data_IF_074311571884
#
_entry.id   IF_074311571884
#
_cell.length_a   1.000
_cell.length_b   1.000
_cell.length_c   1.000
_cell.angle_alpha   90.00
_cell.angle_beta   90.00
_cell.angle_gamma   90.00
#
_symmetry.space_group_name_H-M   'P 1'
#
loop_
_entity.id
_entity.type
_entity.pdbx_description
1 polymer ?
#
# COMPACT_ATOMS: atom_id res chain seq x y z
N UNK A 1 12.57 -3.92 -0.39
CA UNK A 1 13.10 -3.13 0.47
C UNK A 1 14.37 -3.10 0.51
N UNK A 2 14.72 -4.08 1.46
CA UNK A 2 16.05 -4.23 1.10
C UNK A 2 17.02 -3.52 0.69
N UNK A 3 16.85 -3.66 -0.61
CA UNK A 3 17.46 -2.70 -1.68
C UNK A 3 17.46 -1.27 -1.62
N UNK A 4 16.06 -0.81 -1.19
CA UNK A 4 16.58 0.46 -1.08
C UNK A 4 16.79 0.94 0.30
N UNK A 5 16.45 0.03 1.26
CA UNK A 5 16.68 1.16 2.34
C UNK A 5 18.87 0.61 2.22
N UNK A 6 19.39 -0.29 1.56
CA UNK A 6 20.92 0.09 1.29
C UNK A 6 21.06 0.92 0.48
N UNK A 7 20.35 1.16 -0.47
CA UNK A 7 20.70 2.55 -1.13
C UNK A 7 20.08 3.61 -0.41
N UNK A 8 19.45 4.25 0.45
CA UNK A 8 19.24 5.27 1.29
C UNK A 8 19.92 5.12 2.54
N UNK A 9 20.74 3.72 3.10
CA UNK A 9 21.50 3.86 3.99
C UNK A 9 22.20 2.97 4.09
N UNK A 10 23.63 3.04 2.98
CA UNK A 10 24.67 2.31 2.78
C UNK A 10 25.44 1.86 3.75
N UNK A 11 25.43 2.32 4.87
CA UNK A 11 26.15 1.71 6.30
C UNK A 11 25.08 0.81 7.10
N UNK A 12 24.00 0.68 6.38
CA UNK A 12 22.75 0.03 6.95
C UNK A 12 23.52 -1.61 6.98
N UNK A 13 23.79 -2.59 8.26
CA UNK A 13 24.68 -3.56 8.33
C UNK A 13 23.37 -5.00 7.87
N UNK A 14 23.57 -5.72 6.97
CA UNK A 14 22.93 -6.58 6.24
C UNK A 14 21.81 -7.29 6.83
N UNK A 15 22.43 -7.65 8.29
CA UNK A 15 21.44 -8.49 8.99
C UNK A 15 20.05 -7.37 9.54
N UNK A 16 20.21 -6.08 10.18
CA UNK A 16 19.39 -4.84 10.06
C UNK A 16 18.28 -4.87 8.80
N UNK A 17 18.93 -4.76 7.58
CA UNK A 17 18.34 -4.90 6.43
C UNK A 17 17.07 -6.00 6.36
N UNK A 18 17.97 -7.02 6.15
CA UNK A 18 17.15 -8.33 6.33
C UNK A 18 15.96 -8.52 7.62
N UNK A 19 16.31 -7.84 8.56
CA UNK A 19 15.05 -7.87 9.82
C UNK A 19 14.29 -6.75 9.10
N UNK A 20 14.77 -5.77 9.02
CA UNK A 20 13.70 -4.48 8.29
C UNK A 20 12.71 -4.81 7.25
N UNK A 21 13.58 -6.07 6.36
CA UNK A 21 12.74 -6.75 5.37
C UNK A 21 11.50 -7.87 5.89
N UNK A 22 12.04 -8.27 6.20
CA UNK A 22 10.77 -9.54 7.12
C UNK A 22 9.81 -8.62 8.18
N UNK A 23 10.11 -7.49 8.83
CA UNK A 23 9.25 -6.62 8.97
C UNK A 23 8.12 -6.11 7.77
N UNK A 24 8.67 -5.44 7.13
CA UNK A 24 8.13 -4.81 6.01
C UNK A 24 6.98 -5.90 5.47
N UNK A 25 7.58 -7.13 5.10
CA UNK A 25 6.74 -8.43 4.39
C UNK A 25 5.52 -9.03 5.62
N UNK A 26 5.79 -8.98 6.62
CA UNK A 26 5.04 -9.02 7.78
C UNK A 26 3.47 -7.90 8.02
N UNK A 27 4.30 -6.51 7.62
CA UNK A 27 3.08 -5.57 7.67
C UNK A 27 2.40 -5.56 6.66
N UNK A 28 3.26 -5.78 4.81
CA UNK A 28 2.23 -6.35 4.00
C UNK A 28 1.25 -7.09 3.84
N UNK A 29 1.47 -7.96 4.78
CA UNK A 29 0.42 -9.55 4.81
C UNK A 29 -0.61 -9.02 5.67
N UNK A 30 -0.25 -8.73 7.15
CA UNK A 30 -1.39 -7.94 8.18
C UNK A 30 -2.08 -7.02 7.24
N UNK A 31 -1.45 -6.24 6.44
CA UNK A 31 -2.61 -4.77 5.46
C UNK A 31 -3.43 -5.95 4.75
N UNK A 32 -3.08 -6.64 4.24
CA UNK A 32 -4.71 -7.43 3.52
C UNK A 32 -5.52 -8.48 4.50
N UNK A 33 -5.26 -9.06 5.43
CA UNK A 33 -5.76 -9.20 6.48
C UNK A 33 -6.85 -8.00 6.94
N UNK A 34 -6.40 -7.13 7.60
CA UNK A 34 -7.19 -5.94 8.18
C UNK A 34 -8.34 -5.14 6.71
N UNK A 35 -7.80 -5.39 5.50
CA UNK A 35 -8.86 -5.09 4.16
C UNK A 35 -9.87 -6.15 4.32
N UNK A 36 -9.75 -7.48 4.61
CA UNK A 36 -10.78 -8.29 4.53
C UNK A 36 -11.38 -8.97 5.72
N UNK A 37 -11.05 -8.54 7.15
CA UNK A 37 -11.81 -9.00 7.97
C UNK A 37 -13.17 -8.41 8.26
N UNK A 38 -14.08 -9.61 8.19
CA UNK A 38 -15.27 -9.61 8.37
C UNK A 38 -15.75 -9.38 9.99
N UNK A 39 -16.01 -8.01 10.64
CA UNK A 39 -16.28 -7.70 11.93
C UNK A 39 -17.37 -8.17 12.34
N UNK A 40 -17.84 -10.00 12.64
CA UNK A 40 -19.20 -9.74 13.47
C UNK A 40 -18.64 -9.94 14.63
N UNK A 41 -19.79 -10.07 15.57
CA UNK A 41 -19.36 -9.19 17.38
C UNK A 41 -18.67 -10.47 17.23
N UNK A 42 -18.07 -11.69 17.31
CA UNK A 42 -17.10 -12.52 18.25
C UNK A 42 -15.72 -12.18 17.16
N UNK A 43 -15.35 -11.08 15.93
CA UNK A 43 -14.42 -10.50 16.16
C UNK A 43 -13.32 -11.65 15.47
N UNK A 44 -13.71 -12.51 14.86
CA UNK A 44 -12.23 -13.49 14.19
C UNK A 44 -12.56 -13.74 12.57
N UNK A 45 -11.73 -14.21 12.04
CA UNK A 45 -11.19 -14.82 10.45
C UNK A 45 -11.85 -16.03 10.44
N UNK A 46 -12.62 -15.93 9.11
CA UNK A 46 -12.93 -17.44 8.72
C UNK A 46 -11.22 -17.86 7.67
N UNK A 47 -11.26 -19.10 8.45
CA UNK A 47 -10.25 -20.11 7.76
C UNK A 47 -8.79 -20.12 7.75
N UNK A 48 -8.40 -20.95 8.49
CA UNK A 48 -7.49 -21.89 8.23
C UNK A 48 -7.57 -23.17 9.09
N UNK A 49 -8.36 -23.96 8.94
CA UNK A 49 -8.71 -25.14 10.29
C UNK A 49 -9.56 -24.98 11.07
N UNK A 50 -10.81 -24.79 10.77
CA UNK A 50 -12.06 -25.39 12.11
C UNK A 50 -11.84 -24.21 12.67
N UNK A 51 -11.00 -23.37 13.32
CA UNK A 51 -11.37 -22.35 14.80
C UNK A 51 -11.39 -21.12 13.70
N UNK A 52 -12.68 -20.25 14.19
CA UNK A 52 -12.40 -18.34 14.30
C UNK A 52 -11.28 -18.13 15.41
N UNK A 53 -10.28 -17.17 14.26
CA UNK A 53 -8.96 -16.74 14.87
C UNK A 53 -9.26 -15.46 15.45
N UNK A 54 -8.97 -14.47 16.14
CA UNK A 54 -8.91 -13.24 16.37
C UNK A 54 -8.16 -12.29 15.97
N UNK A 55 -8.16 -11.17 15.30
CA UNK A 55 -7.48 -10.27 14.41
C UNK A 55 -5.52 -10.17 14.32
N UNK A 56 -5.06 -9.80 15.92
CA UNK A 56 -4.30 -9.91 16.50
C UNK A 56 -3.50 -11.35 16.68
N UNK A 57 -4.03 -11.94 16.92
CA UNK A 57 -3.47 -13.43 16.75
C UNK A 57 -2.57 -13.86 15.38
N UNK A 58 -3.62 -13.63 14.42
CA UNK A 58 -3.03 -13.74 13.16
C UNK A 58 -2.05 -12.82 13.19
N UNK A 59 -1.95 -11.38 13.39
CA UNK A 59 -0.78 -10.48 13.02
C UNK A 59 0.46 -10.78 13.71
N UNK A 60 0.29 -11.56 14.76
CA UNK A 60 1.51 -12.23 15.96
C UNK A 60 1.97 -13.02 15.10
N UNK A 61 1.33 -14.30 14.43
CA UNK A 61 1.61 -15.17 14.03
C UNK A 61 2.09 -14.93 12.58
N UNK A 62 1.99 -13.88 11.79
CA UNK A 62 2.79 -14.09 10.66
C UNK A 62 3.88 -12.85 11.23
N UNK A 63 4.52 -12.12 12.10
CA UNK A 63 5.01 -11.65 12.59
C UNK A 63 5.79 -12.58 13.00
N UNK A 64 6.21 -13.59 14.01
CA UNK A 64 6.69 -14.31 14.07
C UNK A 64 7.22 -15.44 13.00
N UNK A 65 6.53 -15.55 12.17
CA UNK A 65 6.78 -16.08 11.00
C UNK A 65 8.09 -16.10 10.01
N UNK A 66 7.54 -14.58 9.97
CA UNK A 66 8.39 -13.56 9.11
C UNK A 66 9.93 -13.50 9.50
N UNK A 67 9.41 -12.88 11.10
CA UNK A 67 11.49 -13.29 11.54
C UNK A 67 11.97 -13.80 11.48
N UNK A 68 11.19 -15.19 11.94
CA UNK A 68 12.26 -16.55 11.99
C UNK A 68 12.53 -16.94 10.47
N UNK A 69 11.92 -17.10 9.57
CA UNK A 69 12.35 -16.98 7.96
C UNK A 69 13.34 -15.81 7.68
N UNK A 70 13.66 -14.95 8.03
CA UNK A 70 14.19 -14.03 8.08
C UNK A 70 15.86 -15.00 8.48
N UNK A 71 16.51 -15.68 9.20
CA UNK A 71 16.87 -16.31 10.23
C UNK A 71 18.47 -15.28 10.47
N UNK A 72 18.02 -13.53 10.81
CA UNK A 72 18.33 -12.64 11.40
C UNK A 72 18.42 -12.15 12.45
N UNK A 73 17.12 -13.05 13.11
CA UNK A 73 16.19 -12.14 14.86
C UNK A 73 16.89 -13.45 15.51
N UNK A 74 17.55 -13.65 16.45
CA UNK A 74 17.71 -14.65 17.26
C UNK A 74 16.40 -14.90 18.30
N UNK A 75 16.18 -13.63 18.97
CA UNK A 75 14.86 -14.03 19.92
C UNK A 75 13.64 -12.84 19.24
N UNK A 76 12.31 -13.31 19.72
CA UNK A 76 11.47 -11.92 19.49
C UNK A 76 10.71 -12.52 21.07
N UNK A 77 9.78 -11.49 21.07
CA UNK A 77 8.54 -11.49 22.00
C UNK A 77 7.44 -10.15 21.79
N UNK A 78 6.30 -10.51 22.07
CA UNK A 78 5.26 -10.19 21.47
C UNK A 78 4.04 -9.55 22.50
N UNK A 79 3.38 -8.08 22.52
CA UNK A 79 2.52 -8.01 23.85
C UNK A 79 1.83 -9.19 23.92
N UNK A 80 0.92 -9.94 23.20
CA UNK A 80 0.53 -11.08 22.84
C UNK A 80 0.87 -12.55 23.82
N UNK A 81 2.11 -12.41 23.43
CA UNK A 81 3.21 -13.70 24.04
C UNK A 81 4.26 -13.27 24.60
N UNK A 82 3.97 -12.49 25.71
CA UNK A 82 5.58 -11.94 26.32
C UNK A 82 6.91 -12.92 26.91
N UNK A 83 6.29 -14.05 26.23
CA UNK A 83 7.49 -15.12 26.48
C UNK A 83 8.67 -14.65 25.47
N UNK A 84 10.09 -14.84 25.52
CA UNK A 84 10.82 -14.52 25.38
C UNK A 84 11.27 -15.97 23.95
N UNK A 85 10.82 -15.85 23.09
CA UNK A 85 10.79 -17.10 22.07
C UNK A 85 12.20 -17.06 21.10
N UNK A 86 13.20 -18.14 21.17
CA UNK A 86 14.19 -18.32 20.56
C UNK A 86 13.37 -18.77 19.15
N UNK A 87 13.82 -17.40 17.82
CA UNK A 87 13.69 -17.97 16.41
C UNK A 87 14.68 -18.48 15.88
N UNK A 88 15.96 -19.06 16.47
CA UNK A 88 17.28 -20.09 15.34
C UNK A 88 17.82 -19.27 15.06
N UNK A 89 17.40 -17.49 14.81
CA UNK A 89 18.77 -16.70 14.12
C UNK A 89 19.35 -15.98 14.65
N UNK A 90 20.61 -15.27 14.37
CA UNK A 90 21.37 -14.16 14.89
C UNK A 90 21.49 -12.93 14.13
N UNK A 91 21.72 -12.08 15.66
CA UNK A 91 22.50 -10.76 15.29
C UNK A 91 21.22 -9.96 15.58
N UNK A 92 20.35 -10.30 16.02
CA UNK A 92 18.57 -8.87 16.34
C UNK A 92 18.09 -9.83 16.78
N UNK A 93 17.22 -8.96 18.37
CA UNK A 93 16.57 -9.34 18.78
C UNK A 93 15.35 -8.11 18.90
N UNK A 94 13.81 -8.88 19.02
CA UNK A 94 12.74 -8.10 18.18
C UNK A 94 11.66 -8.13 19.47
N UNK A 95 10.89 -7.02 19.80
CA UNK A 95 10.29 -6.52 20.19
C UNK A 95 8.95 -5.89 19.52
N UNK A 96 7.50 -6.62 19.84
CA UNK A 96 6.68 -5.84 18.59
C UNK A 96 5.10 -6.05 19.27
N UNK A 97 4.44 -4.99 18.91
CA UNK A 97 3.03 -5.51 19.18
C UNK A 97 2.06 -5.21 18.02
N UNK A 98 1.69 -6.65 17.50
CA UNK A 98 1.47 -7.13 16.72
C UNK A 98 0.19 -6.24 15.86
N UNK A 99 -0.67 -5.54 16.84
CA UNK A 99 -1.67 -4.84 16.63
C UNK A 99 -2.11 -3.98 17.88
N UNK A 100 -2.00 -2.86 17.91
CA UNK A 100 -2.32 -1.80 18.35
C UNK A 100 -3.33 -0.78 17.68
N UNK A 101 -4.43 -0.88 18.67
CA UNK A 101 -5.50 -0.47 18.30
C UNK A 101 -6.72 -1.90 17.89
N UNK A 102 -6.71 -2.77 18.27
CA UNK A 102 -7.54 -3.56 18.23
C UNK A 102 -8.51 -3.95 18.55
N UNK A 103 -9.03 -3.30 19.69
CA UNK A 103 -10.22 -2.85 20.10
C UNK A 103 -11.25 -2.00 19.30
N UNK A 104 -10.45 -1.17 18.73
CA UNK A 104 -11.50 0.02 17.53
C UNK A 104 -11.33 -0.69 16.10
N UNK A 105 -10.80 -1.75 15.90
CA UNK A 105 -11.20 -2.33 14.51
C UNK A 105 -12.29 -2.23 13.90
N UNK A 106 -13.44 -2.80 14.85
CA UNK A 106 -14.96 -2.70 14.31
C UNK A 106 -15.65 -1.70 13.93
N UNK A 107 -14.66 -0.32 14.58
CA UNK A 107 -15.23 1.20 14.71
C UNK A 107 -14.60 1.63 12.63
N UNK A 108 -13.82 0.22 12.25
CA UNK A 108 -13.09 1.04 10.86
C UNK A 108 -12.14 2.03 11.37
N UNK A 109 -11.81 2.10 12.11
CA UNK A 109 -10.17 3.58 12.85
C UNK A 109 -9.16 2.63 12.36
N UNK A 110 -8.08 3.79 12.09
CA UNK A 110 -6.79 3.46 11.68
C UNK A 110 -6.16 2.70 12.73
N UNK A 111 -5.18 1.29 13.04
CA UNK A 111 -4.83 0.63 13.31
C UNK A 111 -3.38 0.23 13.41
N UNK A 112 -2.49 -0.48 13.59
CA UNK A 112 -1.00 -0.39 13.55
C UNK A 112 -0.22 -1.58 14.20
N UNK A 113 0.91 -1.63 13.92
CA UNK A 113 2.16 -2.78 14.84
C UNK A 113 3.26 -1.83 15.00
N UNK A 114 4.02 -2.12 16.01
CA UNK A 114 4.82 -1.69 16.22
C UNK A 114 6.10 -2.37 16.63
N UNK A 115 7.81 -2.02 16.20
CA UNK A 115 8.51 -2.72 16.40
C UNK A 115 9.54 -2.62 17.39
N UNK A 116 10.47 -2.63 18.06
CA UNK A 116 11.44 -2.05 18.29
C UNK A 116 12.69 -3.40 18.71
N UNK A 117 13.91 -3.14 17.67
CA UNK A 117 15.05 -3.81 17.53
C UNK A 117 16.33 -3.70 18.03
N UNK A 118 17.06 -4.43 18.79
CA UNK A 118 17.88 -4.60 19.46
C UNK A 118 19.01 -5.52 18.91
N UNK A 119 20.21 -4.79 19.14
CA UNK A 119 21.62 -6.21 18.37
C UNK A 119 21.84 -6.81 19.72
N UNK A 120 21.99 -8.22 19.03
CA UNK A 120 22.20 -9.57 20.30
C UNK A 120 20.85 -10.45 20.08
N UNK A 121 20.88 -11.02 21.25
CA UNK A 121 20.17 -12.38 21.66
C UNK A 121 19.69 -11.91 22.58
N UNK A 122 19.84 -10.90 23.63
CA UNK A 122 18.95 -10.14 24.64
C UNK A 122 17.32 -9.07 24.58
N UNK A 123 16.63 -9.44 24.86
CA UNK A 123 15.19 -7.90 25.51
C UNK A 123 15.13 -8.02 26.68
N UNK A 124 15.75 -8.15 27.04
CA UNK A 124 15.53 -7.94 28.83
C UNK A 124 16.84 -7.09 29.27
N UNK A 125 16.48 -6.57 30.29
CA UNK A 125 17.68 -5.82 30.48
C UNK A 125 18.16 -4.56 29.69
N UNK A 126 17.87 -4.55 28.21
CA UNK A 126 17.95 -3.58 27.49
C UNK A 126 17.30 -1.72 27.77
N UNK A 127 18.16 -0.73 27.14
CA UNK A 127 17.58 0.35 27.44
C UNK A 127 16.34 0.60 26.18
N UNK A 128 15.37 1.22 26.28
CA UNK A 128 14.76 1.89 25.23
C UNK A 128 15.93 2.84 24.36
N UNK A 129 16.70 3.32 24.53
CA UNK A 129 17.96 3.81 24.05
C UNK A 129 18.52 3.17 23.49
N UNK A 130 18.98 1.74 23.75
CA UNK A 130 20.14 0.98 23.01
C UNK A 130 19.32 0.36 21.78
N UNK A 131 18.05 0.84 21.58
CA UNK A 131 17.61 0.28 19.93
C UNK A 131 18.46 0.77 18.61
N UNK A 132 18.99 -0.26 18.21
CA UNK A 132 19.46 -0.23 16.69
C UNK A 132 18.29 0.28 15.58
N UNK A 133 17.03 0.14 15.74
CA UNK A 133 16.26 0.33 14.22
C UNK A 133 14.69 0.60 15.64
N UNK A 134 13.95 0.96 15.30
CA UNK A 134 12.31 1.36 15.80
C UNK A 134 11.96 1.61 14.42
N UNK A 135 10.41 0.63 14.42
CA UNK A 135 9.02 0.77 13.10
C UNK A 135 8.33 0.63 14.17
N UNK A 136 7.53 1.49 13.31
CA UNK A 136 5.77 0.79 13.33
C UNK A 136 4.85 1.52 12.35
N UNK A 137 3.97 0.57 11.65
CA UNK A 137 2.83 0.19 10.83
C UNK A 137 1.23 1.30 11.04
N UNK A 138 1.69 1.68 9.84
CA UNK A 138 -0.09 2.70 10.41
C UNK A 138 -1.14 1.77 9.22
N UNK A 139 -2.31 1.16 9.57
CA UNK A 139 -3.41 0.52 8.64
C UNK A 139 -4.51 1.12 8.96
N UNK A 140 -4.31 2.61 7.81
CA UNK A 140 -5.79 3.05 7.49
C UNK A 140 -6.08 3.12 5.67
N UNK A 141 -6.51 4.68 5.46
CA UNK A 141 -6.75 4.82 4.09
C UNK A 141 -5.29 3.95 3.17
N UNK A 142 -4.38 4.35 3.73
CA UNK A 142 -2.96 3.87 3.38
C UNK A 142 -2.26 2.77 5.02
N UNK A 143 -1.68 2.15 3.68
CA UNK A 143 -0.62 1.02 5.07
C UNK A 143 0.78 2.03 4.52
N UNK A 144 1.53 2.45 5.68
CA UNK A 144 2.72 3.08 6.01
C UNK A 144 3.33 2.11 6.69
N UNK A 145 4.74 2.20 6.59
CA UNK A 145 5.57 1.57 7.52
C UNK A 145 6.59 2.66 7.46
N UNK A 146 6.75 2.99 8.88
CA UNK A 146 7.60 4.28 9.61
C UNK A 146 8.90 3.57 10.17
N UNK A 147 9.97 3.98 9.70
CA UNK A 147 11.59 3.10 10.27
C UNK A 147 11.85 4.54 10.88
N UNK A 148 12.57 4.01 12.09
CA UNK A 148 13.33 5.30 12.69
C UNK A 148 15.41 4.18 13.23
N UNK A 149 16.00 4.83 12.17
CA UNK A 149 17.23 4.24 12.46
C UNK A 149 17.75 5.11 13.23
N UNK A 150 18.91 4.18 14.20
CA UNK A 150 19.76 5.67 14.97
C UNK A 150 20.72 5.80 14.35
N UNK A 151 20.82 7.14 13.61
CA UNK A 151 21.72 7.81 13.35
C UNK A 151 22.13 9.36 14.22
N UNK A 152 23.36 9.43 14.73
CA UNK A 152 24.11 10.40 15.49
C UNK A 152 22.76 12.01 15.49
N UNK A 153 22.09 12.23 15.04
CA UNK A 153 21.44 13.42 14.57
C UNK A 153 19.91 13.56 15.27
N UNK A 154 20.23 14.79 16.52
CA UNK A 154 19.12 15.40 16.97
C UNK A 154 18.15 16.36 15.91
N UNK A 155 16.76 15.92 15.61
CA UNK A 155 16.09 16.88 15.10
C UNK A 155 15.41 17.69 16.10
N UNK A 156 14.96 19.03 15.69
CA UNK A 156 14.21 20.07 16.16
C UNK A 156 12.54 19.93 15.63
N UNK A 157 11.97 19.91 16.83
CA UNK A 157 10.46 19.96 16.72
C UNK A 157 10.03 20.94 16.36
N UNK A 158 9.04 20.95 15.61
CA UNK A 158 8.20 22.34 14.83
C UNK A 158 7.15 22.73 16.03
N UNK A 159 6.44 23.62 16.41
CA UNK A 159 5.07 24.16 17.26
C UNK A 159 3.85 23.92 16.38
N UNK A 160 3.13 22.61 16.45
CA UNK A 160 1.94 22.18 16.23
C UNK A 160 1.07 22.48 17.33
N UNK A 161 -0.52 22.99 16.86
CA UNK A 161 -1.03 23.20 18.42
C UNK A 161 -2.47 22.16 18.15
N UNK A 162 -1.52 20.87 18.57
CA UNK A 162 -2.33 19.49 18.46
C UNK A 162 -2.12 18.60 19.56
N UNK A 163 -2.98 17.84 20.40
CA UNK A 163 -3.07 17.26 21.33
C UNK A 163 -3.96 15.51 21.04
N UNK A 164 -3.42 14.79 21.64
CA UNK A 164 -4.04 13.27 21.83
C UNK A 164 -3.67 12.84 23.46
N UNK A 165 -4.58 12.93 24.00
CA UNK A 165 -4.67 13.01 25.44
C UNK A 165 -5.42 11.25 25.75
N UNK A 166 -4.50 10.35 26.07
CA UNK A 166 -4.58 8.85 26.43
C UNK A 166 -4.98 9.41 27.74
N UNK A 167 -5.42 7.67 28.06
CA UNK A 167 -6.13 7.77 29.62
C UNK A 167 -6.47 8.82 30.62
N UNK A 168 -7.71 9.26 29.62
CA UNK A 168 -8.06 10.65 30.38
C UNK A 168 -8.70 10.49 31.68
N UNK A 169 -9.40 9.34 31.64
CA UNK A 169 -9.56 8.42 33.56
C UNK A 169 -8.49 9.22 34.18
N UNK A 170 -7.47 9.25 34.20
CA UNK A 170 -6.44 9.18 35.14
C UNK A 170 -6.88 11.16 35.66
N UNK A 171 -7.11 11.89 34.42
CA UNK A 171 -7.58 13.32 35.59
C UNK A 171 -8.58 13.50 36.50
N UNK A 172 -9.27 12.39 36.50
CA UNK A 172 -9.93 12.30 38.06
C UNK A 172 -9.31 12.16 39.59
N UNK A 173 -7.91 11.81 39.09
CA UNK A 173 -6.94 12.05 40.55
C UNK A 173 -5.56 12.87 39.98
N UNK A 174 -5.27 13.16 38.71
CA UNK A 174 -3.99 13.38 38.85
C UNK A 174 -4.78 15.19 38.17
N UNK A 175 -4.44 15.77 38.60
CA UNK A 175 -4.83 17.43 38.63
C UNK A 175 -3.68 18.10 37.74
N UNK A 176 -2.59 17.95 38.00
CA UNK A 176 -1.68 18.07 37.04
C UNK A 176 -1.79 18.01 35.17
N UNK A 177 -2.17 16.65 35.40
CA UNK A 177 -2.86 16.24 33.82
C UNK A 177 -4.43 16.91 33.80
N UNK A 178 -4.90 17.04 34.15
CA UNK A 178 -6.23 17.64 34.05
C UNK A 178 -5.85 19.28 33.73
N UNK A 179 -5.30 19.83 34.57
CA UNK A 179 -4.80 21.38 34.36
C UNK A 179 -3.79 21.50 32.89
N UNK A 180 -3.30 20.81 32.45
CA UNK A 180 -2.54 20.88 31.54
C UNK A 180 -3.50 20.41 30.24
N UNK A 181 -4.71 19.49 29.97
CA UNK A 181 -5.77 18.99 29.26
C UNK A 181 -6.81 20.35 29.13
N UNK A 182 -6.85 21.04 30.11
CA UNK A 182 -7.64 22.31 30.24
C UNK A 182 -7.20 23.68 29.59
N UNK A 183 -6.15 23.65 29.94
CA UNK A 183 -4.71 24.79 29.06
C UNK A 183 -5.17 24.91 27.94
N UNK A 184 -4.75 23.50 27.13
CA UNK A 184 -4.73 23.09 25.77
C UNK A 184 -6.22 23.25 25.14
N UNK A 185 -7.15 23.45 25.89
CA UNK A 185 -8.59 23.62 25.53
C UNK A 185 -8.73 24.69 25.24
N UNK A 186 -8.46 25.56 26.16
CA UNK A 186 -8.39 27.54 26.65
C UNK A 186 -7.51 28.20 25.71
N UNK A 187 -6.31 27.49 25.73
CA UNK A 187 -5.39 27.92 24.40
C UNK A 187 -5.88 27.69 22.70
N UNK A 188 -6.97 26.70 22.66
CA UNK A 188 -7.17 26.40 21.60
C UNK A 188 -6.20 25.23 20.79
N UNK A 189 -6.25 24.80 21.24
CA UNK A 189 -5.64 23.77 20.51
C UNK A 189 -6.57 22.45 19.84
N UNK A 190 -6.17 22.18 18.86
CA UNK A 190 -7.00 20.97 18.64
C UNK A 190 -6.86 19.27 18.86
N UNK A 191 -8.03 18.86 19.48
CA UNK A 191 -7.96 17.57 19.60
C UNK A 191 -7.85 16.75 19.24
N UNK A 192 -6.81 15.57 18.79
CA UNK A 192 -7.57 14.57 18.19
C UNK A 192 -6.92 13.04 18.77
N UNK A 193 -7.15 12.58 18.85
CA UNK A 193 -7.58 11.09 19.71
C UNK A 193 -8.42 9.96 19.19
N UNK A 194 -7.58 8.85 18.74
CA UNK A 194 -8.89 7.64 18.25
C UNK A 194 -8.60 6.61 19.22
N UNK A 195 -7.38 6.78 19.99
CA UNK A 195 -7.44 4.97 21.23
C UNK A 195 -6.38 4.09 20.85
N UNK A 196 -5.87 4.49 19.69
CA UNK A 196 -4.99 3.70 19.01
C UNK A 196 -3.36 4.84 19.17
N UNK A 197 -2.61 3.71 20.01
CA UNK A 197 -1.10 4.96 20.14
C UNK A 197 -0.75 5.13 18.75
N UNK A 198 -0.31 4.27 17.48
CA UNK A 198 0.19 4.36 16.69
C UNK A 198 -0.51 5.50 15.31
N UNK A 199 -2.12 6.06 15.20
CA UNK A 199 -2.41 6.73 14.77
C UNK A 199 -2.49 8.31 15.69
N UNK A 200 -2.54 8.04 16.85
CA UNK A 200 -2.20 9.22 17.42
C UNK A 200 -0.80 9.51 17.63
N UNK A 201 0.06 9.05 17.45
CA UNK A 201 1.28 9.60 17.41
C UNK A 201 2.24 9.65 15.99
N UNK A 202 1.33 8.95 15.13
CA UNK A 202 1.77 9.42 13.24
C UNK A 202 1.42 10.78 13.10
N UNK A 203 -0.14 10.80 13.35
CA UNK A 203 -0.33 12.32 13.04
C UNK A 203 0.22 13.49 13.49
N UNK A 204 0.85 13.66 14.82
CA UNK A 204 1.66 14.50 15.64
C UNK A 204 3.09 14.29 14.41
N UNK A 205 3.40 13.12 14.17
CA UNK A 205 4.58 12.90 13.55
C UNK A 205 4.76 14.07 12.19
N UNK A 206 3.83 13.62 11.41
CA UNK A 206 3.15 14.04 9.97
C UNK A 206 2.83 15.21 9.96
N UNK A 207 2.13 16.27 11.00
CA UNK A 207 2.11 17.43 11.23
C UNK A 207 3.34 18.40 11.76
N UNK A 208 4.63 17.01 11.94
CA UNK A 208 5.93 18.02 12.24
C UNK A 208 5.50 18.44 13.72
N UNK A 209 4.71 18.24 14.85
CA UNK A 209 4.19 18.73 15.81
C UNK A 209 3.15 18.48 16.69
N UNK A 210 2.81 18.48 17.77
CA UNK A 210 1.95 18.37 19.11
C UNK A 210 2.01 17.68 20.02
N UNK A 211 1.22 17.07 20.77
CA UNK A 211 1.61 16.03 22.06
C UNK A 211 0.85 14.93 22.34
N UNK A 212 1.12 13.64 22.47
CA UNK A 212 0.90 12.83 22.49
C UNK A 212 1.04 13.00 24.58
N UNK A 213 0.28 12.24 25.01
CA UNK A 213 0.22 11.66 27.05
C UNK A 213 -0.62 10.62 27.10
N UNK A 214 -0.17 9.89 28.06
CA UNK A 214 -0.81 8.99 28.46
C UNK A 214 -0.46 8.79 30.22
N UNK A 215 -0.52 9.63 30.93
CA UNK A 215 -0.44 9.28 32.36
C UNK A 215 -0.99 8.77 32.75
N UNK A 216 -0.37 7.55 34.14
CA UNK A 216 -1.45 7.09 35.12
C UNK A 216 -1.91 7.62 36.33
N UNK A 217 -2.90 6.86 36.84
CA UNK A 217 -3.18 7.05 38.21
C UNK A 217 -3.84 6.05 39.00
N UNK A 218 -4.01 5.92 40.38
CA UNK A 218 -4.32 5.04 41.00
C UNK A 218 -5.29 4.19 40.42
N UNK A 219 -6.78 5.10 39.83
CA UNK A 219 -7.71 4.33 39.68
C UNK A 219 -8.06 4.20 37.94
N UNK A 220 -6.34 4.57 37.24
CA UNK A 220 -6.51 4.81 35.96
C UNK A 220 -4.94 4.11 35.62
N UNK A 221 -4.12 3.31 35.61
CA UNK A 221 -2.92 2.21 35.44
C UNK A 221 -2.26 2.72 34.08
N UNK A 222 -1.04 2.67 33.96
CA UNK A 222 -0.84 2.54 32.51
C UNK A 222 -0.80 1.85 31.93
N UNK A 223 -1.05 1.75 30.41
CA UNK A 223 -1.75 0.91 29.99
C UNK A 223 -0.85 0.91 28.66
N UNK A 224 0.42 1.90 28.42
CA UNK A 224 1.35 1.45 27.43
C UNK A 224 2.52 0.13 28.15
N UNK A 225 3.21 -0.16 27.28
CA UNK A 225 4.18 -1.07 27.95
C UNK A 225 5.78 -0.56 27.44
N UNK A 226 6.49 -0.35 28.19
CA UNK A 226 7.90 -0.25 27.87
C UNK A 226 8.56 -0.93 26.61
N UNK A 227 8.47 -2.15 26.89
CA UNK A 227 9.09 -3.24 25.78
C UNK A 227 8.32 -3.03 24.28
N UNK A 228 6.71 -2.80 24.17
CA UNK A 228 6.56 -3.48 23.21
C UNK A 228 6.03 -1.54 22.76
N UNK A 229 5.23 -0.59 23.49
CA UNK A 229 4.91 0.49 22.66
C UNK A 229 5.75 1.96 23.06
N UNK A 230 6.12 2.02 23.73
CA UNK A 230 6.93 3.24 24.58
C UNK A 230 8.71 3.45 24.20
N UNK A 231 9.20 2.38 24.21
CA UNK A 231 10.77 2.10 23.49
C UNK A 231 10.94 2.25 22.12
N UNK A 232 10.16 1.77 21.46
CA UNK A 232 10.32 2.17 20.23
C UNK A 232 9.58 3.27 19.46
N UNK A 233 8.47 3.31 20.13
CA UNK A 233 8.31 5.07 19.70
C UNK A 233 9.24 6.04 20.13
N UNK A 234 9.77 5.97 21.21
CA UNK A 234 10.26 6.97 21.76
C UNK A 234 11.82 7.08 20.59
N UNK A 235 12.41 5.68 19.88
CA UNK A 235 13.65 6.02 19.05
C UNK A 235 12.84 6.80 17.96
N UNK A 236 12.14 6.73 17.22
CA UNK A 236 11.27 7.11 16.47
C UNK A 236 11.05 8.46 16.16
N UNK A 237 10.47 9.54 17.69
CA UNK A 237 10.09 10.50 18.36
C UNK A 237 11.43 11.29 18.05
N UNK A 238 12.82 10.67 18.47
CA UNK A 238 14.13 11.46 18.75
C UNK A 238 14.39 11.67 16.96
N UNK A 239 14.63 11.11 16.26
CA UNK A 239 14.28 11.75 14.94
C UNK A 239 13.02 12.40 13.99
N UNK A 240 13.14 13.88 14.43
CA UNK A 240 12.61 14.76 13.97
C UNK A 240 12.16 14.07 11.86
N UNK A 241 10.99 14.40 11.68
CA UNK A 241 10.98 13.65 10.39
C UNK A 241 11.89 14.08 9.06
N UNK A 242 12.89 13.27 9.14
CA UNK A 242 13.48 12.78 7.60
C UNK A 242 12.66 11.66 7.66
N UNK A 243 11.15 11.78 6.89
CA UNK A 243 10.79 10.94 6.19
C UNK A 243 11.61 11.01 5.18
N UNK A 244 12.25 9.65 5.33
CA UNK A 244 13.45 9.10 3.69
C UNK A 244 11.69 8.81 3.15
N UNK A 245 11.63 9.75 2.49
CA UNK A 245 10.81 9.57 0.64
C UNK A 245 12.50 9.01 0.12
N UNK A 246 12.49 7.90 -0.26
CA UNK A 246 13.16 7.86 -1.57
C UNK A 246 13.70 8.91 -1.88
N UNK A 247 14.69 9.17 -1.87
CA UNK A 247 15.31 10.15 -2.36
C UNK A 247 16.08 10.33 -4.21
N UNK A 248 15.13 10.58 -4.98
CA UNK A 248 14.84 10.84 -6.52
C UNK A 248 14.15 11.19 -7.02
N UNK A 249 13.64 12.67 -6.67
CA UNK A 249 13.64 13.24 -7.68
C UNK A 249 13.38 14.90 -6.93
N UNK A 250 13.73 15.44 -6.98
CA UNK A 250 14.00 17.09 -6.96
C UNK A 250 12.65 17.65 -7.34
N UNK A 251 12.09 18.49 -6.41
CA UNK A 251 10.61 19.19 -6.18
C UNK A 251 10.45 19.78 -7.42
N UNK A 252 9.48 18.92 -8.72
CA UNK A 252 8.70 19.87 -9.85
C UNK A 252 7.29 18.75 -9.32
N UNK A 253 6.67 19.80 -8.57
CA UNK A 253 4.97 19.37 -9.05
C UNK A 253 4.82 18.70 -10.16
N UNK A 254 4.69 17.24 -10.41
CA UNK A 254 4.46 16.40 -11.72
C UNK A 254 2.98 16.22 -11.24
N UNK A 255 2.37 17.25 -12.22
CA UNK A 255 0.88 17.59 -11.96
C UNK A 255 0.31 18.41 -13.33
N UNK A 256 1.22 18.47 -13.62
CA UNK A 256 0.90 19.09 -14.78
C UNK A 256 1.91 19.57 -16.48
N UNK A 257 2.16 18.09 -17.01
CA UNK A 257 2.66 18.26 -18.40
C UNK A 257 2.15 17.10 -19.14
N UNK A 258 0.94 17.39 -20.14
CA UNK A 258 0.87 16.59 -21.35
C UNK A 258 1.29 17.83 -22.43
N UNK A 259 1.97 16.75 -23.36
CA UNK A 259 2.42 17.08 -24.38
C UNK A 259 1.14 17.94 -25.03
N UNK A 260 1.67 18.81 -26.04
CA UNK A 260 0.70 19.72 -26.89
C UNK A 260 -0.08 18.43 -27.69
N UNK A 261 -1.48 18.19 -27.49
CA UNK A 261 -2.14 17.69 -28.75
C UNK A 261 -1.72 16.55 -29.92
N UNK A 262 -2.32 15.52 -30.23
CA UNK A 262 -1.96 14.64 -31.27
C UNK A 262 -3.25 13.95 -31.49
N UNK A 263 -4.19 13.42 -31.52
CA UNK A 263 -6.00 13.44 -31.78
C UNK A 263 -6.73 14.29 -31.29
N UNK A 264 -7.71 14.38 -32.36
CA UNK A 264 -9.21 15.85 -31.70
C UNK A 264 -8.28 16.77 -30.14
N UNK A 265 -9.40 16.50 -29.45
CA UNK A 265 -9.14 17.21 -28.43
C UNK A 265 -8.33 16.54 -27.34
N UNK A 266 -7.65 15.65 -27.73
CA UNK A 266 -7.17 14.85 -26.68
C UNK A 266 -5.67 14.30 -26.52
N UNK A 267 -4.71 14.19 -25.59
CA UNK A 267 -3.70 14.48 -25.30
C UNK A 267 -2.74 12.68 -25.43
N UNK A 268 -2.08 12.99 -26.64
CA UNK A 268 -1.11 11.18 -26.74
C UNK A 268 -0.54 11.33 -25.48
N UNK A 269 -0.79 9.81 -24.82
CA UNK A 269 0.30 9.05 -23.87
C UNK A 269 1.09 8.11 -24.29
N UNK A 270 2.55 8.73 -24.54
CA UNK A 270 3.53 7.66 -24.94
C UNK A 270 4.15 7.29 -23.60
N UNK A 271 4.68 6.16 -23.29
CA UNK A 271 5.55 5.95 -21.77
C UNK A 271 6.45 6.30 -21.69
N UNK A 272 6.86 6.83 -21.30
CA UNK A 272 8.47 7.59 -20.96
C UNK A 272 9.80 6.43 -20.17
N UNK A 273 10.90 6.11 -20.55
CA UNK A 273 12.02 5.54 -19.94
C UNK A 273 12.26 5.92 -18.70
N UNK A 274 12.14 7.25 -17.83
CA UNK A 274 12.18 8.01 -16.63
C UNK A 274 10.86 7.66 -16.13
N UNK A 275 9.84 7.30 -15.91
CA UNK A 275 8.47 7.39 -15.75
C UNK A 275 8.02 5.68 -15.53
N UNK A 276 8.41 5.34 -16.49
CA UNK A 276 7.60 3.63 -17.01
C UNK A 276 8.87 2.73 -16.82
N UNK A 277 8.87 2.25 -15.97
CA UNK A 277 10.10 0.70 -14.92
C UNK A 277 9.86 -0.36 -16.44
N UNK A 278 8.90 -0.77 -16.76
CA UNK A 278 8.92 -1.76 -17.91
C UNK A 278 9.56 -1.57 -19.08
N UNK A 279 9.83 0.17 -19.38
CA UNK A 279 10.77 0.37 -20.76
C UNK A 279 11.69 -0.09 -20.25
N UNK A 280 12.16 0.43 -19.19
CA UNK A 280 14.06 0.67 -18.61
C UNK A 280 14.14 -1.02 -18.30
N UNK A 281 13.39 -1.80 -17.73
CA UNK A 281 13.71 -3.15 -17.88
C UNK A 281 13.84 -4.02 -19.27
N UNK A 282 13.01 -3.27 -19.89
CA UNK A 282 13.04 -4.21 -21.73
C UNK A 282 12.06 -5.04 -21.98
N UNK A 283 11.05 -4.99 -20.72
CA UNK A 283 9.39 -5.82 -20.92
C UNK A 283 8.39 -5.45 -21.99
N UNK A 284 9.22 -4.17 -22.18
CA UNK A 284 7.94 -3.66 -22.87
C UNK A 284 9.43 -2.89 -24.23
N UNK A 285 8.93 -2.99 -25.64
CA UNK A 285 9.67 -2.62 -26.58
C UNK A 285 9.93 -0.83 -26.58
N UNK A 286 11.37 -0.18 -26.37
CA UNK A 286 11.43 0.62 -25.91
C UNK A 286 11.56 1.70 -27.39
N UNK A 287 11.32 0.68 -29.20
CA UNK A 287 11.51 1.60 -29.88
C UNK A 287 10.19 1.74 -30.44
N UNK A 288 8.97 0.78 -30.42
CA UNK A 288 7.93 0.67 -30.42
C UNK A 288 6.76 0.73 -29.12
N UNK A 289 6.80 1.54 -28.35
CA UNK A 289 5.94 1.33 -27.27
C UNK A 289 4.34 1.25 -27.30
N UNK A 290 3.51 0.66 -26.51
CA UNK A 290 2.10 1.32 -26.54
C UNK A 290 1.87 2.66 -26.81
N UNK A 291 0.74 3.43 -27.14
CA UNK A 291 0.13 4.80 -26.74
C UNK A 291 -1.17 4.54 -26.78
N UNK A 292 -1.88 5.58 -26.15
CA UNK A 292 -3.27 6.16 -26.53
C UNK A 292 -3.67 6.97 -26.34
N UNK A 293 -4.27 8.06 -26.45
CA UNK A 293 -5.02 9.39 -25.85
C UNK A 293 -6.04 9.43 -25.03
N UNK A 294 -5.31 10.26 -24.15
CA UNK A 294 -6.70 10.50 -22.77
C UNK A 294 -7.10 12.07 -23.18
N UNK A 295 -7.94 12.44 -22.37
CA UNK A 295 -8.60 13.87 -22.02
C UNK A 295 -7.33 14.70 -21.34
N UNK A 296 -7.35 16.05 -21.66
CA UNK A 296 -5.86 17.05 -21.16
C UNK A 296 -6.48 17.20 -19.77
N UNK A 297 -7.79 16.82 -19.25
CA UNK A 297 -8.49 17.15 -17.96
C UNK A 297 -8.33 15.92 -17.07
N UNK A 298 -7.65 14.66 -17.30
CA UNK A 298 -7.43 13.35 -16.51
C UNK A 298 -5.89 13.90 -16.26
N UNK A 299 -6.31 12.96 -14.70
CA UNK A 299 -5.01 13.11 -14.30
C UNK A 299 -4.32 11.64 -14.04
N UNK A 300 -3.48 11.35 -14.09
CA UNK A 300 -2.78 10.26 -13.72
C UNK A 300 -2.38 9.80 -12.34
N UNK A 301 -2.79 8.74 -11.82
CA UNK A 301 -2.83 8.24 -10.46
C UNK A 301 -1.29 7.73 -10.55
N UNK A 302 -1.38 7.63 -9.07
CA UNK A 302 0.11 6.92 -8.63
C UNK A 302 -0.50 5.53 -8.18
N UNK A 303 0.05 4.49 -9.30
CA UNK A 303 0.37 2.85 -9.42
C UNK A 303 0.83 2.43 -7.90
N UNK A 304 0.22 1.95 -7.17
CA UNK A 304 0.79 1.17 -5.98
C UNK A 304 1.71 0.22 -6.50
N UNK A 305 3.43 0.43 -5.78
CA UNK A 305 3.79 -0.82 -6.13
C UNK A 305 3.72 -2.02 -6.27
N UNK A 306 2.69 -2.69 -5.31
CA UNK A 306 2.30 -4.45 -5.33
C UNK A 306 1.29 -4.62 -6.96
N UNK A 307 0.74 -3.45 -7.58
CA UNK A 307 0.41 -3.24 -8.72
C UNK A 307 1.28 -3.03 -10.02
N UNK A 308 2.57 -2.21 -9.52
CA UNK A 308 3.27 -2.27 -11.00
C UNK A 308 4.50 -3.12 -11.29
N UNK A 309 5.04 -3.53 -12.60
CA UNK A 309 5.82 -3.95 -12.71
C UNK A 309 7.01 -3.66 -12.63
N UNK A 310 7.34 -2.80 -11.36
CA UNK A 310 8.79 -2.47 -10.92
C UNK A 310 9.38 -3.80 -9.66
N UNK A 311 8.16 -4.60 -9.35
CA UNK A 311 9.36 -5.56 -8.39
C UNK A 311 8.96 -6.89 -9.51
N UNK A 312 9.00 -7.04 -10.59
CA UNK A 312 8.99 -8.55 -11.49
C UNK A 312 9.27 -8.10 -12.66
N UNK A 313 9.78 -7.07 -13.30
CA UNK A 313 10.29 -6.61 -14.71
C UNK A 313 11.80 -7.13 -14.29
N UNK A 314 12.54 -7.64 -15.33
CA UNK A 314 11.90 -7.62 -16.49
C UNK A 314 11.15 -9.26 -16.86
N UNK A 315 10.47 -9.92 -15.80
CA UNK A 315 10.34 -11.01 -16.01
C UNK A 315 8.90 -11.47 -14.85
N UNK A 316 7.90 -10.51 -15.09
CA UNK A 316 6.76 -10.39 -14.66
C UNK A 316 6.03 -12.34 -14.78
N UNK A 317 5.68 -12.65 -13.80
CA UNK A 317 4.65 -13.85 -14.13
C UNK A 317 3.60 -13.63 -13.52
N UNK A 318 3.26 -12.38 -13.08
CA UNK A 318 1.91 -12.04 -12.69
C UNK A 318 1.74 -10.62 -13.65
N UNK A 319 0.22 -10.25 -14.23
CA UNK A 319 -0.05 -9.31 -14.82
C UNK A 319 0.19 -8.11 -13.61
N UNK A 320 0.37 -6.71 -14.11
CA UNK A 320 0.67 -5.83 -13.96
C UNK A 320 -0.24 -4.69 -14.53
N UNK A 321 -0.28 -3.26 -13.91
CA UNK A 321 -0.50 -2.05 -13.57
C UNK A 321 0.24 -1.59 -14.43
N UNK A 322 0.39 -0.80 -15.97
CA UNK A 322 1.64 -0.07 -16.51
C UNK A 322 0.65 1.56 -15.96
N UNK A 323 -0.10 2.22 -16.13
CA UNK A 323 -0.91 3.33 -16.34
C UNK A 323 -2.30 3.84 -15.55
N UNK A 324 -2.17 4.62 -14.48
CA UNK A 324 -3.84 4.97 -14.70
C UNK A 324 -4.09 6.26 -14.81
N UNK A 325 -5.27 6.62 -15.71
CA UNK A 325 -5.61 8.05 -15.18
C UNK A 325 -6.85 8.30 -14.80
N UNK A 326 -7.60 9.45 -14.03
CA UNK A 326 -8.73 9.17 -13.73
C UNK A 326 -9.45 10.57 -13.99
N UNK A 327 -10.58 11.02 -14.14
CA UNK A 327 -11.36 12.15 -14.06
C UNK A 327 -12.31 11.70 -13.07
N UNK A 328 -12.47 12.23 -11.91
CA UNK A 328 -13.86 12.04 -11.15
C UNK A 328 -15.07 12.29 -11.48
N UNK A 329 -14.98 13.10 -12.55
CA UNK A 329 -16.41 13.49 -13.04
C UNK A 329 -17.00 12.83 -14.57
N UNK A 330 -15.28 11.82 -15.05
CA UNK A 330 -15.92 11.39 -16.78
C UNK A 330 -14.95 9.97 -16.44
N UNK A 331 -14.50 9.33 -15.75
CA UNK A 331 -14.46 8.11 -15.72
C UNK A 331 -12.87 7.97 -15.45
N UNK A 332 -12.24 6.65 -15.85
CA UNK A 332 -11.02 5.77 -15.36
C UNK A 332 -10.15 5.49 -16.54
N UNK A 333 -9.17 5.38 -16.89
CA UNK A 333 -8.82 4.51 -17.93
C UNK A 333 -7.22 3.86 -17.18
N UNK A 334 -7.04 2.75 -16.96
CA UNK A 334 -5.93 2.15 -16.94
C UNK A 334 -5.36 0.71 -18.13
N UNK A 335 -4.16 0.88 -18.22
CA UNK A 335 -3.22 0.06 -18.73
C UNK A 335 -3.09 -1.55 -17.84
N UNK A 336 -3.59 -2.32 -18.53
CA UNK A 336 -2.52 -3.67 -17.36
C UNK A 336 -1.78 -4.26 -18.36
N UNK A 337 -1.18 -4.63 -18.45
CA UNK A 337 0.27 -5.85 -19.38
C UNK A 337 0.24 -7.11 -18.64
N UNK A 338 -0.10 -8.54 -19.32
CA UNK A 338 0.08 -9.22 -18.83
C UNK A 338 0.95 -10.47 -19.74
N UNK A 339 2.00 -11.29 -19.16
CA UNK A 339 2.59 -12.07 -19.76
C UNK A 339 1.82 -13.13 -20.53
N UNK A 340 2.14 -12.79 -21.93
CA UNK A 340 1.66 -13.88 -23.08
C UNK A 340 1.42 -15.26 -22.16
N UNK A 341 1.92 -16.21 -21.47
CA UNK A 341 2.80 -17.29 -21.00
C UNK A 341 1.01 -18.00 -19.51
N UNK A 342 0.70 -16.58 -19.62
CA UNK A 342 -0.60 -16.39 -18.76
C UNK A 342 -2.05 -16.87 -19.58
N UNK A 343 -1.82 -16.81 -20.81
CA UNK A 343 -3.09 -16.73 -21.91
C UNK A 343 -2.59 -18.06 -22.63
N UNK A 344 -1.18 -18.22 -22.71
CA UNK A 344 -0.73 -19.12 -23.73
C UNK A 344 0.80 -19.54 -24.30
N UNK A 345 0.79 -20.88 -24.35
CA UNK A 345 1.86 -21.41 -24.16
C UNK A 345 2.95 -21.11 -25.28
N UNK A 346 2.30 -20.18 -26.09
CA UNK A 346 2.89 -20.09 -27.88
C UNK A 346 3.50 -18.58 -27.10
N UNK A 347 4.81 -18.50 -27.56
CA UNK A 347 5.55 -17.21 -27.56
C UNK A 347 5.37 -16.41 -28.60
N UNK A 348 4.98 -14.81 -28.31
CA UNK A 348 4.76 -13.82 -29.28
C UNK A 348 3.53 -14.37 -30.34
N UNK A 349 2.42 -15.00 -29.48
CA UNK A 349 1.28 -15.36 -30.15
C UNK A 349 0.79 -13.99 -30.08
N UNK A 350 -0.35 -13.91 -31.89
CA UNK A 350 -1.17 -12.86 -32.09
C UNK A 350 -2.37 -12.89 -30.87
N UNK A 351 -3.24 -12.18 -30.95
CA UNK A 351 -4.33 -12.05 -29.79
C UNK A 351 -5.20 -13.38 -30.72
N UNK A 352 -5.60 -13.95 -31.81
CA UNK A 352 -6.16 -14.45 -32.40
C UNK A 352 -5.69 -15.61 -32.52
N UNK A 353 -4.44 -16.12 -32.76
CA UNK A 353 -4.12 -17.25 -31.87
C UNK A 353 -4.15 -17.97 -30.70
N UNK A 354 -4.47 -17.01 -29.91
CA UNK A 354 -5.06 -17.65 -28.38
C UNK A 354 -6.28 -18.06 -28.21
N UNK A 355 -7.51 -17.25 -28.75
CA UNK A 355 -8.59 -17.80 -28.99
C UNK A 355 -9.74 -17.04 -30.01
N UNK A 356 -11.03 -17.36 -29.73
CA UNK A 356 -11.89 -16.11 -30.64
C UNK A 356 -11.82 -15.07 -29.19
N UNK A 357 -12.43 -13.40 -29.95
CA UNK A 357 -13.16 -12.68 -28.34
C UNK A 357 -13.24 -13.48 -27.59
N UNK A 358 -14.11 -14.04 -26.98
CA UNK A 358 -15.12 -14.98 -26.01
C UNK A 358 -13.79 -15.70 -25.36
N UNK A 359 -13.28 -16.64 -26.12
CA UNK A 359 -12.35 -17.06 -25.45
C UNK A 359 -11.00 -16.45 -24.37
N UNK A 360 -11.10 -15.37 -25.32
CA UNK A 360 -10.12 -14.21 -24.53
C UNK A 360 -10.82 -13.89 -23.68
N UNK A 361 -12.00 -12.84 -23.97
CA UNK A 361 -12.46 -12.68 -22.68
C UNK A 361 -12.36 -13.35 -21.21
N UNK A 362 -12.96 -14.78 -21.81
CA UNK A 362 -12.71 -15.43 -20.13
C UNK A 362 -11.35 -15.78 -19.73
N UNK A 363 -10.43 -15.23 -19.94
CA UNK A 363 -8.53 -15.32 -19.79
C UNK A 363 -8.55 -14.37 -19.07
N UNK A 364 -9.22 -12.97 -19.57
CA UNK A 364 -8.80 -11.45 -19.30
C UNK A 364 -9.91 -10.86 -18.67
N UNK A 365 -11.04 -12.02 -18.58
CA UNK A 365 -12.21 -11.45 -17.33
C UNK A 365 -11.59 -10.85 -16.11
N UNK A 366 -11.17 -11.50 -14.85
CA UNK A 366 -10.54 -11.41 -14.27
C UNK A 366 -9.74 -9.94 -14.09
N UNK A 367 -9.14 -9.72 -15.10
CA UNK A 367 -8.59 -8.30 -15.39
C UNK A 367 -9.68 -7.16 -15.09
N UNK A 368 -10.51 -7.51 -15.83
CA UNK A 368 -11.56 -6.22 -15.57
C UNK A 368 -12.57 -6.04 -14.48
N UNK A 369 -13.03 -7.20 -14.12
CA UNK A 369 -14.01 -6.99 -12.87
C UNK A 369 -13.46 -7.13 -11.49
N UNK A 370 -12.31 -8.02 -11.37
CA UNK A 370 -11.09 -8.26 -10.07
C UNK A 370 -12.04 -9.69 -9.49
N UNK A 371 -12.95 -10.41 -10.27
CA UNK A 371 -14.31 -11.35 -9.22
C UNK A 371 -14.06 -12.94 -10.24
N UNK A 372 -14.09 -12.25 -11.78
CA UNK A 372 -14.37 -13.08 -12.62
C UNK A 372 -14.81 -12.82 -14.25
N UNK A 373 -14.42 -12.86 -15.67
CA UNK A 373 -14.95 -12.85 -16.51
C UNK A 373 -16.63 -12.15 -16.29
N UNK A 374 -17.25 -11.27 -17.27
CA UNK A 374 -18.17 -10.98 -16.89
C UNK A 374 -19.28 -12.18 -17.67
N UNK A 375 -20.36 -12.39 -17.05
CA UNK A 375 -21.59 -13.12 -17.64
C UNK A 375 -22.17 -12.68 -18.87
N UNK A 376 -22.69 -13.69 -19.79
CA UNK A 376 -23.22 -13.34 -21.35
C UNK A 376 -23.83 -12.63 -21.08
N UNK A 377 -25.02 -12.33 -20.17
CA UNK A 377 -25.82 -11.31 -19.94
C UNK A 377 -25.23 -9.72 -19.95
N UNK A 378 -24.41 -10.10 -18.70
CA UNK A 378 -23.43 -8.12 -19.00
C UNK A 378 -22.79 -8.03 -20.20
N UNK A 379 -22.02 -8.85 -21.02
CA UNK A 379 -21.46 -8.65 -22.41
C UNK A 379 -22.82 -7.62 -23.44
N UNK A 380 -22.26 -6.31 -23.52
CA UNK A 380 -22.88 -5.95 -24.59
C UNK A 380 -22.38 -6.02 -26.04
N UNK A 381 -21.24 -6.20 -26.08
CA UNK A 381 -20.10 -6.03 -27.32
C UNK A 381 -18.96 -7.05 -27.19
N UNK A 382 -18.77 -7.56 -28.22
CA UNK A 382 -17.27 -8.56 -28.29
C UNK A 382 -16.82 -8.47 -29.61
N UNK A 383 -16.15 -7.86 -30.38
CA UNK A 383 -15.89 -7.49 -31.62
C UNK A 383 -14.28 -7.92 -32.03
N UNK A 384 -13.98 -7.99 -33.19
CA UNK A 384 -12.68 -7.90 -33.20
C UNK A 384 -12.56 -7.05 -34.16
N UNK A 385 -11.24 -6.33 -34.16
CA UNK A 385 -11.09 -5.13 -35.33
C UNK A 385 -9.36 -5.39 -35.48
N UNK A 386 -9.15 -4.99 -36.42
CA UNK A 386 -7.73 -4.78 -37.02
C UNK A 386 -7.37 -2.88 -36.89
N UNK A 387 -6.40 -3.12 -36.28
CA UNK A 387 -5.60 -1.36 -36.68
C UNK A 387 -4.37 -1.51 -36.63
N UNK A 388 -3.78 -0.95 -37.56
CA UNK A 388 -2.02 -0.98 -38.00
C UNK A 388 -1.93 -2.72 -38.42
N UNK A 389 -2.42 -3.00 -39.07
CA UNK A 389 -1.65 -5.16 -39.19
C UNK A 389 -2.00 -5.43 -37.85
N UNK A 390 -2.48 -5.19 -37.03
CA UNK A 390 -2.55 -5.61 -35.30
C UNK A 390 -3.95 -6.22 -35.20
N UNK A 391 -4.14 -7.38 -34.42
CA UNK A 391 -5.97 -7.48 -34.42
C UNK A 391 -6.12 -7.37 -32.76
N UNK A 392 -7.07 -6.24 -32.55
CA UNK A 392 -7.68 -6.01 -31.41
C UNK A 392 -8.85 -6.60 -30.95
N UNK A 393 -8.91 -6.83 -29.55
CA UNK A 393 -10.94 -8.24 -29.43
C UNK A 393 -11.09 -6.33 -28.19
N UNK A 394 -12.42 -6.00 -28.58
CA UNK A 394 -13.15 -4.70 -28.05
C UNK A 394 -14.19 -5.47 -27.70
N UNK A 395 -14.06 -5.15 -26.24
CA UNK A 395 -15.19 -5.37 -25.15
C UNK A 395 -16.15 -4.45 -24.96
N UNK A 396 -17.43 -4.25 -24.55
CA UNK A 396 -18.60 -3.51 -23.67
C UNK A 396 -19.36 -3.81 -22.80
N UNK A 397 -19.12 -4.21 -21.54
CA UNK A 397 -19.56 -4.99 -20.41
C UNK A 397 -20.55 -4.18 -19.47
N UNK A 398 -21.48 -4.25 -18.99
CA UNK A 398 -22.04 -3.98 -17.75
C UNK A 398 -22.03 -5.13 -16.89
N UNK A 399 -21.03 -4.95 -15.75
CA UNK A 399 -20.70 -5.00 -14.36
C UNK A 399 -21.46 -4.99 -13.29
N UNK A 400 -22.27 -6.01 -12.56
CA UNK A 400 -22.91 -5.61 -11.05
C UNK A 400 -22.42 -4.88 -10.32
N UNK A 401 -21.03 -5.43 -10.14
CA UNK A 401 -20.16 -5.43 -8.87
C UNK A 401 -18.65 -5.43 -9.33
N UNK A 402 -17.88 -4.53 -9.71
CA UNK A 402 -16.29 -4.41 -9.70
C UNK A 402 -15.93 -3.42 -9.58
N UNK A 403 -14.75 -3.30 -9.04
CA UNK A 403 -13.58 -1.92 -8.51
C UNK A 403 -13.61 -0.96 -9.89
N UNK A 404 -13.82 -1.18 -10.65
CA UNK A 404 -13.83 0.22 -11.66
C UNK A 404 -15.07 0.47 -12.23
N UNK A 405 -16.26 0.22 -11.43
CA UNK A 405 -17.35 0.88 -11.95
C UNK A 405 -18.15 0.25 -13.10
N UNK A 406 -19.61 0.51 -12.87
CA UNK A 406 -20.16 -0.83 -13.48
C UNK A 406 -20.08 -0.85 -15.42
N UNK A 407 -19.70 -0.03 -15.85
CA UNK A 407 -19.63 0.23 -17.46
C UNK A 407 -18.07 0.04 -18.08
N UNK A 408 -17.96 -0.79 -18.57
CA UNK A 408 -16.62 -1.59 -18.79
C UNK A 408 -16.23 -1.03 -20.38
N UNK A 409 -15.83 -0.75 -20.77
CA UNK A 409 -15.37 -0.67 -22.48
C UNK A 409 -13.45 -1.11 -22.77
N UNK A 410 -13.34 -1.85 -22.92
CA UNK A 410 -11.74 -2.39 -22.75
C UNK A 410 -11.07 -2.80 -24.52
N UNK A 411 -10.52 -2.55 -24.56
CA UNK A 411 -9.27 -2.85 -26.18
C UNK A 411 -8.30 -3.51 -25.42
N UNK A 412 -7.83 -5.16 -25.74
CA UNK A 412 -7.17 -5.62 -25.86
C UNK A 412 -6.06 -6.41 -26.92
N UNK A 413 -5.11 -6.71 -26.85
CA UNK A 413 -3.62 -7.24 -28.50
C UNK A 413 -2.79 -7.65 -27.46
N UNK A 414 -1.90 -8.29 -28.24
CA UNK A 414 -0.37 -8.96 -27.83
C UNK A 414 0.34 -8.34 -28.78
N UNK A 415 1.78 -8.25 -28.28
CA UNK A 415 2.77 -8.07 -28.87
C UNK A 415 4.42 -8.01 -28.03
N UNK A 416 5.01 -9.10 -28.62
CA UNK A 416 5.88 -9.54 -28.44
C UNK A 416 5.26 -11.09 -27.45
N UNK A 417 6.29 -10.86 -25.90
CA UNK A 417 5.50 -11.93 -25.41
C UNK A 417 4.71 -11.43 -23.61
N UNK A 418 4.10 -10.25 -24.21
CA UNK A 418 2.97 -9.91 -23.70
C UNK A 418 1.49 -9.39 -24.34
N UNK A 419 0.52 -9.76 -23.30
CA UNK A 419 -0.56 -8.87 -23.39
C UNK A 419 -0.80 -7.58 -22.94
N UNK A 420 -1.67 -6.98 -23.41
CA UNK A 420 -1.90 -5.29 -23.57
C UNK A 420 -3.61 -4.99 -23.26
N UNK A 421 -3.76 -4.35 -22.40
CA UNK A 421 -5.29 -4.51 -22.01
C UNK A 421 -5.76 -3.01 -21.36
N UNK A 422 -5.76 -2.15 -22.36
CA UNK A 422 -6.61 -0.56 -21.82
C UNK A 422 -8.28 -1.45 -21.87
N UNK A 423 -8.05 -0.57 -20.41
CA UNK A 423 -9.73 -0.30 -19.61
C UNK A 423 -9.94 0.90 -19.31
N UNK A 424 -11.10 1.12 -20.18
CA UNK A 424 -12.16 2.54 -19.57
C UNK A 424 -13.06 2.07 -18.64
N UNK A 425 -13.69 2.64 -17.45
CA UNK A 425 -15.03 2.21 -16.48
C UNK A 425 -15.12 4.10 -16.55
N UNK A 426 -16.69 3.58 -16.02
CA UNK A 426 -17.52 4.65 -15.38
C UNK A 426 -18.72 3.95 -15.29
N UNK A 427 -19.10 4.98 -13.75
CA UNK A 427 -20.66 4.98 -13.67
C UNK A 427 -21.62 5.44 -15.00
N UNK A 428 -22.76 5.60 -14.72
CA UNK A 428 -23.97 5.43 -15.14
C UNK A 428 -23.99 6.87 -15.41
N UNK A 429 -23.96 8.01 -14.89
CA UNK A 429 -23.19 9.29 -14.85
C UNK A 429 -22.64 9.90 -15.24
N UNK A 430 -21.59 9.27 -15.48
CA UNK A 430 -20.32 9.45 -15.38
C UNK A 430 -20.32 9.11 -17.45
N UNK A 431 -21.08 7.47 -17.58
CA UNK A 431 -20.74 7.00 -18.77
C UNK A 431 -22.17 8.05 -19.99
N UNK A 432 -23.36 8.51 -18.82
CA UNK A 432 -23.65 8.83 -20.03
C UNK A 432 -23.56 10.73 -20.63
N UNK A 433 -22.73 10.99 -19.77
CA UNK A 433 -21.97 12.58 -20.12
C UNK A 433 -20.82 12.31 -20.90
N UNK A 434 -19.87 11.16 -20.67
CA UNK A 434 -18.47 10.84 -21.53
C UNK A 434 -18.33 10.02 -22.15
N UNK A 435 -19.30 8.67 -22.56
CA UNK A 435 -19.03 8.15 -23.41
C UNK A 435 -18.22 8.31 -24.77
N UNK A 436 -18.88 9.48 -25.06
CA UNK A 436 -18.13 9.38 -26.62
C UNK A 436 -16.75 10.25 -26.25
N UNK A 437 -16.32 10.39 -25.78
CA UNK A 437 -14.55 10.32 -24.79
C UNK A 437 -13.94 9.30 -24.83
N UNK A 438 -14.42 8.43 -23.57
CA UNK A 438 -14.32 6.99 -23.16
C UNK A 438 -13.99 6.51 -24.92
N UNK A 439 -14.72 6.45 -25.80
CA UNK A 439 -14.68 5.78 -26.82
C UNK A 439 -13.81 6.01 -27.38
N UNK A 440 -13.24 7.25 -27.50
CA UNK A 440 -12.13 8.09 -28.36
C UNK A 440 -10.85 7.64 -27.64
N UNK A 441 -11.24 7.23 -26.40
CA UNK A 441 -9.77 7.11 -25.46
C UNK A 441 -9.31 5.47 -26.03
N UNK A 442 -10.65 4.37 -25.88
CA UNK A 442 -10.02 2.74 -26.59
C UNK A 442 -9.74 2.79 -28.18
N UNK A 443 -10.37 3.46 -29.02
CA UNK A 443 -10.05 3.45 -30.43
C UNK A 443 -8.71 4.05 -30.70
N UNK A 444 -8.13 5.10 -30.40
CA UNK A 444 -6.84 5.55 -30.19
C UNK A 444 -5.78 4.90 -29.83
N UNK A 445 -5.80 3.74 -28.69
CA UNK A 445 -5.05 2.46 -28.36
C UNK A 445 -4.44 1.69 -29.34
N UNK A 446 -3.11 1.95 -29.33
CA UNK A 446 -1.81 0.97 -29.66
C UNK A 446 -1.45 0.22 -29.18
N UNK A 447 -0.68 -1.04 -29.45
CA UNK A 447 -0.01 -1.84 -28.54
C UNK A 447 1.70 -1.80 -29.06
#
# INVERSE_FOLDING_TARGET
MARALRDHFPELPDGLATTLQAIADAVAEISVVMRTVSCTETGGLNNFGDKQLQADIVADRIVFERLRSSGAVSTASSEEQSDMISLGGTGYSVAFDPLDGSSIISANFAVGSIFGIWEGDKLLGQQAGSQVAAAYSLYGPKTLLVIALRTGHSGSSSSSKVFAPANLRATRENHAYRELVTDWMEKGYTLRYSGGMVPDVHHILAKGGGIFCSPAAPSAPAKLRMLYDAAALVAGLSVAPSVAHAAGASGGEVGGYLPKAGIDDLVQFIPDAKKTPSLRAGSIDPTTPYKFAVPPTWKEEKIANIQSGNFCAPRCDEPWTEVIFINPAEGKAQLIVAPLRRLTPKSKASIDQIGDPNGVMAAIGPYLTGTGPPEEEEILKAEKETRDGRTYYVYEANTSAGPTGPHILTAATTKGDNAYILIVSANERQWSKSQSKLRKVVQSFTA
#
